data_IF_291968836328
#
_entry.id   IF_291968836328
#
_cell.length_a   1.000
_cell.length_b   1.000
_cell.length_c   1.000
_cell.angle_alpha   90.00
_cell.angle_beta   90.00
_cell.angle_gamma   90.00
#
_symmetry.space_group_name_H-M   'P 1'
#
loop_
_entity.id
_entity.type
_entity.pdbx_description
1 polymer ?
#
# COMPACT_ATOMS: atom_id res chain seq x y z
N UNK A 1 37.85 38.78 83.26
CA UNK A 1 38.64 39.30 82.52
C UNK A 1 38.03 39.71 80.98
N UNK A 2 37.19 40.57 80.55
CA UNK A 2 37.14 41.77 80.03
C UNK A 2 37.59 41.19 78.08
N UNK A 3 36.76 41.27 77.09
CA UNK A 3 36.33 42.47 76.55
C UNK A 3 35.61 42.29 75.74
N UNK A 4 34.37 42.76 75.13
CA UNK A 4 34.19 43.45 73.76
C UNK A 4 34.20 42.83 72.63
N UNK A 5 33.09 42.51 72.34
CA UNK A 5 32.05 43.67 70.85
C UNK A 5 32.83 43.83 69.80
N UNK A 6 32.02 43.47 68.60
CA UNK A 6 31.76 43.97 67.38
C UNK A 6 30.60 42.79 66.61
N UNK A 7 29.62 43.87 66.33
CA UNK A 7 29.00 43.03 65.29
C UNK A 7 29.36 44.21 64.01
N UNK A 8 29.50 43.48 62.87
CA UNK A 8 29.17 44.55 61.73
C UNK A 8 27.53 43.97 61.04
N UNK A 9 26.97 45.10 61.23
CA UNK A 9 25.67 44.58 60.88
C UNK A 9 26.11 45.19 58.79
N UNK A 10 25.67 43.70 58.58
CA UNK A 10 25.50 43.66 56.77
C UNK A 10 24.15 43.98 56.11
N UNK A 11 23.92 45.03 55.40
CA UNK A 11 22.87 45.86 54.83
C UNK A 11 23.09 45.06 53.65
N UNK A 12 22.09 44.16 53.60
CA UNK A 12 21.57 43.78 51.71
C UNK A 12 20.45 44.54 51.40
N UNK A 13 21.33 45.03 50.03
CA UNK A 13 20.29 45.57 48.80
C UNK A 13 19.50 44.62 48.35
N UNK A 14 18.23 44.64 48.82
CA UNK A 14 17.25 44.27 47.96
C UNK A 14 17.33 44.67 46.62
N UNK A 15 17.39 43.41 45.46
CA UNK A 15 17.46 43.95 44.28
C UNK A 15 16.23 43.63 43.79
N UNK A 16 15.11 44.04 43.12
CA UNK A 16 14.02 43.98 42.85
C UNK A 16 13.86 43.75 41.39
N UNK A 17 14.32 42.40 41.13
CA UNK A 17 14.33 42.57 39.21
C UNK A 17 12.57 42.08 38.90
N UNK A 18 11.98 43.39 38.49
CA UNK A 18 10.68 43.22 37.63
C UNK A 18 11.01 42.82 36.32
N UNK A 19 11.13 41.39 36.42
CA UNK A 19 11.04 40.81 34.90
C UNK A 19 9.42 41.05 34.32
N UNK A 20 8.93 41.76 33.98
CA UNK A 20 7.69 41.65 33.11
C UNK A 20 8.39 41.28 31.76
N UNK A 21 8.06 40.27 31.58
CA UNK A 21 8.14 39.45 30.24
C UNK A 21 7.41 38.68 30.03
N UNK A 22 5.88 39.36 29.77
CA UNK A 22 5.07 38.26 29.14
C UNK A 22 5.14 38.23 27.78
N UNK A 23 6.26 37.78 27.44
CA UNK A 23 6.24 36.98 25.82
C UNK A 23 5.11 35.93 26.05
N UNK A 24 4.49 35.73 24.88
CA UNK A 24 3.79 35.04 24.41
C UNK A 24 4.38 33.60 23.89
N UNK A 25 4.83 32.79 24.69
CA UNK A 25 5.47 31.57 23.72
C UNK A 25 4.40 30.69 23.02
N UNK A 26 4.64 31.86 21.63
CA UNK A 26 3.76 30.91 20.44
C UNK A 26 4.71 29.95 20.85
N UNK A 27 3.92 28.22 21.19
CA UNK A 27 4.92 27.11 20.79
C UNK A 27 4.62 26.87 19.06
N UNK A 28 5.78 26.29 18.70
CA UNK A 28 5.50 26.36 17.36
C UNK A 28 4.56 25.30 17.09
N UNK A 29 3.29 25.72 16.38
CA UNK A 29 2.56 24.60 15.81
C UNK A 29 2.77 23.87 15.17
N UNK A 30 3.32 22.39 15.27
CA UNK A 30 3.80 21.59 14.64
C UNK A 30 2.65 21.31 13.92
N UNK A 31 2.34 21.60 12.97
CA UNK A 31 1.78 20.95 12.03
C UNK A 31 2.23 19.72 11.70
N UNK A 32 1.66 18.41 12.71
CA UNK A 32 1.85 17.20 12.39
C UNK A 32 1.53 16.80 10.99
N UNK A 33 2.57 17.03 10.24
CA UNK A 33 2.76 16.55 8.95
C UNK A 33 2.20 15.04 8.77
N UNK A 34 0.86 14.81 8.67
CA UNK A 34 0.36 13.06 8.37
C UNK A 34 1.53 12.43 8.06
N UNK A 35 2.42 11.81 8.21
CA UNK A 35 3.51 10.83 8.40
C UNK A 35 2.35 9.72 7.16
N UNK A 36 3.02 9.55 5.97
CA UNK A 36 2.12 9.18 5.15
C UNK A 36 2.56 7.52 5.40
N UNK A 37 1.89 6.95 6.44
CA UNK A 37 2.51 5.08 6.42
C UNK A 37 3.26 4.76 5.34
N UNK A 38 4.13 4.50 5.87
CA UNK A 38 4.80 3.52 5.21
C UNK A 38 4.07 2.46 4.19
N UNK A 39 4.53 2.43 2.83
CA UNK A 39 3.06 1.09 2.59
C UNK A 39 3.92 -0.36 3.39
N UNK A 40 2.87 -1.13 3.50
CA UNK A 40 3.25 -2.63 4.46
C UNK A 40 3.54 -3.76 3.13
N UNK A 41 4.24 -2.77 1.98
CA UNK A 41 4.64 -3.61 1.20
C UNK A 41 5.96 -2.98 0.37
N UNK A 42 7.20 -3.78 0.75
CA UNK A 42 8.09 -2.97 -0.59
C UNK A 42 8.18 -3.79 -2.14
N UNK A 43 8.40 -2.44 -3.15
CA UNK A 43 8.30 -2.95 -4.59
C UNK A 43 8.77 -4.64 -4.92
N UNK A 44 9.96 -4.86 -4.23
CA UNK A 44 10.29 -6.31 -4.48
C UNK A 44 9.65 -7.47 -4.05
N UNK A 45 8.64 -6.78 -3.35
CA UNK A 45 7.50 -8.12 -2.14
C UNK A 45 6.46 -8.04 -3.47
N UNK A 46 6.20 -7.10 -3.63
CA UNK A 46 4.87 -7.21 -4.87
C UNK A 46 5.05 -7.02 -6.08
N UNK A 47 6.51 -6.67 -6.95
CA UNK A 47 7.29 -7.66 -7.54
C UNK A 47 6.50 -9.33 -7.58
N UNK A 48 7.12 -10.07 -6.21
CA UNK A 48 7.34 -11.27 -5.90
C UNK A 48 5.77 -11.70 -6.34
N UNK A 49 5.17 -11.10 -5.95
CA UNK A 49 3.23 -11.72 -5.61
C UNK A 49 2.94 -11.65 -6.75
N UNK A 50 3.25 -10.26 -7.38
CA UNK A 50 2.35 -10.40 -8.73
C UNK A 50 2.94 -11.45 -10.00
N UNK A 51 4.31 -11.60 -9.84
CA UNK A 51 5.03 -12.58 -10.45
C UNK A 51 4.52 -13.98 -10.54
N UNK A 52 4.24 -14.25 -9.02
CA UNK A 52 3.69 -15.73 -8.34
C UNK A 52 2.21 -15.67 -9.23
N UNK A 53 1.48 -14.91 -9.36
CA UNK A 53 0.01 -14.36 -10.32
C UNK A 53 0.04 -15.23 -11.35
N UNK A 54 1.22 -14.29 -12.03
CA UNK A 54 1.23 -14.31 -13.45
C UNK A 54 1.72 -15.85 -14.04
N UNK A 55 2.89 -16.43 -13.04
CA UNK A 55 3.54 -17.51 -13.35
C UNK A 55 2.08 -19.15 -13.18
N UNK A 56 1.03 -18.44 -12.51
CA UNK A 56 0.17 -19.35 -11.88
C UNK A 56 -1.08 -19.27 -13.21
N UNK A 57 -1.07 -17.70 -13.77
CA UNK A 57 -2.30 -18.01 -15.06
C UNK A 57 -1.50 -18.74 -15.91
N UNK A 58 -0.25 -18.38 -16.58
CA UNK A 58 0.49 -18.58 -17.49
C UNK A 58 0.56 -20.14 -17.64
N UNK A 59 0.86 -21.15 -16.44
CA UNK A 59 0.77 -22.30 -16.22
C UNK A 59 -0.73 -22.85 -16.66
N UNK A 60 -1.71 -21.99 -15.62
CA UNK A 60 -3.04 -22.92 -15.65
C UNK A 60 -3.52 -22.56 -17.47
N UNK A 61 -3.35 -21.83 -18.05
CA UNK A 61 -3.77 -20.96 -19.64
C UNK A 61 -3.07 -21.75 -20.20
N UNK A 62 -1.89 -22.31 -20.41
CA UNK A 62 -1.05 -23.07 -21.42
C UNK A 62 -1.83 -24.51 -21.44
N UNK A 63 -2.47 -25.20 -20.54
CA UNK A 63 -3.68 -26.76 -19.47
C UNK A 63 -5.20 -26.31 -20.33
N UNK A 64 -5.52 -24.89 -20.14
CA UNK A 64 -6.77 -24.81 -19.91
C UNK A 64 -6.95 -25.22 -18.40
N UNK A 65 -6.35 -25.34 -17.26
CA UNK A 65 -6.92 -26.82 -16.31
C UNK A 65 -7.22 -25.50 -15.41
N UNK A 66 -8.66 -25.09 -14.81
CA UNK A 66 -8.86 -24.26 -13.52
C UNK A 66 -8.68 -24.97 -12.52
N UNK A 67 -8.44 -26.26 -11.86
CA UNK A 67 -7.63 -26.60 -10.60
C UNK A 67 -6.56 -25.80 -10.30
N UNK A 68 -5.59 -25.53 -11.29
CA UNK A 68 -4.32 -24.93 -10.95
C UNK A 68 -4.13 -23.40 -10.81
N UNK A 69 -5.41 -22.95 -11.05
CA UNK A 69 -5.68 -21.49 -10.97
C UNK A 69 -6.11 -21.14 -9.33
N UNK A 70 -6.45 -22.17 -8.77
CA UNK A 70 -6.47 -21.97 -7.27
C UNK A 70 -5.87 -21.71 -6.14
N UNK A 71 -4.59 -22.30 -6.36
CA UNK A 71 -3.26 -21.37 -5.85
C UNK A 71 -3.27 -19.89 -5.67
N UNK A 72 -3.69 -19.28 -6.78
CA UNK A 72 -3.64 -17.79 -6.52
C UNK A 72 -4.99 -16.87 -7.29
N UNK A 73 -5.71 -17.45 -7.42
CA UNK A 73 -6.85 -17.09 -8.22
C UNK A 73 -8.12 -17.71 -7.05
N UNK A 74 -9.30 -16.57 -6.94
CA UNK A 74 -10.37 -16.63 -5.91
C UNK A 74 -11.40 -15.76 -6.58
N UNK A 75 -12.29 -16.11 -5.55
CA UNK A 75 -13.61 -15.22 -5.98
C UNK A 75 -13.83 -15.20 -7.78
N UNK A 76 -14.08 -13.96 -8.38
CA UNK A 76 -14.79 -13.30 -9.35
C UNK A 76 -13.34 -13.86 -10.46
N UNK A 77 -12.23 -13.51 -10.38
CA UNK A 77 -11.14 -14.12 -11.22
C UNK A 77 -11.18 -15.37 -11.52
N UNK A 78 -11.30 -16.67 -10.13
CA UNK A 78 -11.61 -17.78 -10.65
C UNK A 78 -12.62 -18.22 -11.58
N UNK A 79 -14.01 -17.11 -11.40
CA UNK A 79 -14.87 -18.01 -11.96
C UNK A 79 -14.23 -17.81 -13.52
N UNK A 80 -14.16 -16.48 -13.72
CA UNK A 80 -14.18 -15.49 -14.67
C UNK A 80 -13.40 -16.11 -15.78
N UNK A 81 -12.41 -16.58 -15.29
CA UNK A 81 -10.83 -17.48 -16.23
C UNK A 81 -11.14 -18.95 -16.32
N UNK A 82 -11.98 -19.50 -15.57
CA UNK A 82 -12.57 -21.01 -15.47
C UNK A 82 -13.65 -21.01 -17.03
N UNK A 83 -14.47 -20.10 -17.00
CA UNK A 83 -15.37 -19.69 -17.84
C UNK A 83 -15.01 -19.35 -19.12
N UNK A 84 -13.90 -18.54 -19.45
CA UNK A 84 -12.92 -18.46 -20.47
C UNK A 84 -12.37 -19.64 -20.97
N UNK A 85 -11.95 -20.77 -20.03
CA UNK A 85 -11.25 -22.17 -20.57
C UNK A 85 -12.52 -22.94 -21.32
N UNK A 86 -13.52 -22.73 -20.45
CA UNK A 86 -15.14 -23.33 -20.98
C UNK A 86 -14.96 -23.07 -22.53
N UNK A 87 -15.02 -21.67 -22.65
CA UNK A 87 -15.41 -21.15 -23.96
C UNK A 87 -15.07 -21.36 -24.62
N UNK A 88 -13.22 -21.02 -24.62
CA UNK A 88 -12.03 -21.80 -25.48
C UNK A 88 -12.14 -22.64 -25.99
N UNK A 89 -12.36 -23.78 -24.91
CA UNK A 89 -12.32 -25.29 -25.18
C UNK A 89 -13.35 -25.53 -26.71
N UNK A 90 -14.81 -25.04 -26.18
CA UNK A 90 -16.17 -25.46 -26.60
C UNK A 90 -16.05 -24.29 -28.15
N UNK A 91 -15.22 -23.30 -28.68
CA UNK A 91 -15.17 -22.81 -29.70
C UNK A 91 -13.77 -23.08 -30.51
N UNK A 92 -12.64 -24.17 -30.08
CA UNK A 92 -11.40 -24.35 -29.98
C UNK A 92 -10.61 -23.15 -30.74
N UNK A 93 -10.67 -21.67 -29.47
CA UNK A 93 -9.87 -20.59 -29.53
C UNK A 93 -8.93 -20.83 -28.38
N UNK A 94 -7.82 -19.72 -28.77
CA UNK A 94 -7.38 -19.35 -27.38
C UNK A 94 -7.60 -18.74 -26.30
N UNK A 95 -7.52 -18.97 -25.17
CA UNK A 95 -7.64 -18.00 -24.42
C UNK A 95 -7.15 -16.28 -24.20
N UNK A 96 -7.64 -15.22 -24.13
CA UNK A 96 -7.50 -14.46 -24.04
C UNK A 96 -6.05 -13.88 -23.12
N UNK A 97 -4.58 -13.60 -23.70
CA UNK A 97 -3.69 -12.87 -22.34
C UNK A 97 -4.29 -12.22 -21.75
N UNK A 98 -3.75 -12.69 -20.28
CA UNK A 98 -4.18 -11.50 -18.91
C UNK A 98 -2.95 -11.05 -18.42
N UNK A 99 -2.30 -10.28 -18.30
CA UNK A 99 -1.31 -9.79 -17.64
C UNK A 99 -1.56 -9.14 -16.59
N UNK A 100 -0.81 -9.27 -15.40
CA UNK A 100 -0.99 -8.48 -13.95
C UNK A 100 0.07 -8.20 -13.19
N UNK A 101 1.36 -8.25 -13.87
CA UNK A 101 2.46 -8.62 -12.96
C UNK A 101 3.59 -7.21 -13.46
N UNK A 102 2.42 -6.31 -14.87
CA UNK A 102 3.47 -5.05 -15.26
C UNK A 102 2.56 -4.26 -15.11
N UNK A 103 3.43 -2.79 -15.31
CA UNK A 103 2.36 -1.08 -15.19
C UNK A 103 2.81 -0.51 -14.09
N UNK A 104 1.62 -0.04 -13.54
CA UNK A 104 1.73 0.52 -11.87
C UNK A 104 0.74 -0.02 -10.98
N UNK A 105 1.28 -0.02 -9.75
CA UNK A 105 0.80 -0.55 -8.70
C UNK A 105 0.55 0.59 -7.51
N UNK A 106 -0.66 0.18 -6.79
CA UNK A 106 -0.76 0.97 -5.51
C UNK A 106 -1.24 -0.38 -4.73
N UNK A 107 -0.57 -0.18 -3.78
CA UNK A 107 -1.21 -0.88 -2.39
C UNK A 107 -1.61 -0.22 -1.15
N UNK A 108 -2.21 -1.16 -0.82
CA UNK A 108 -3.08 -0.64 0.42
C UNK A 108 -2.03 -0.26 1.75
N UNK A 109 -2.22 1.01 2.54
CA UNK A 109 -1.42 1.13 3.04
C UNK A 109 -1.74 1.47 4.94
N UNK A 110 -3.21 1.04 4.78
CA UNK A 110 -3.38 0.38 6.49
C UNK A 110 -3.06 -0.86 6.63
N UNK A 111 -2.73 -0.84 8.27
CA UNK A 111 -2.49 -1.70 8.73
C UNK A 111 -3.72 -2.93 9.10
N UNK A 112 -4.85 -2.75 8.35
CA UNK A 112 -5.80 -3.58 8.67
C UNK A 112 -6.02 -4.47 8.02
N UNK A 113 -6.98 -5.50 7.89
CA UNK A 113 -7.02 -6.94 6.79
C UNK A 113 -8.72 -6.54 5.96
N UNK A 114 -8.73 -7.07 5.21
CA UNK A 114 -7.52 -7.38 4.16
C UNK A 114 -6.90 -6.04 3.21
N UNK A 115 -6.03 -6.32 3.15
CA UNK A 115 -4.81 -5.88 2.16
C UNK A 115 -4.94 -6.16 0.62
N UNK A 116 -4.84 -5.21 0.07
CA UNK A 116 -5.29 -4.53 -1.75
C UNK A 116 -3.90 -4.49 -2.10
N UNK A 117 -3.34 -5.34 -3.41
CA UNK A 117 -2.76 -4.54 -4.55
C UNK A 117 -3.80 -4.45 -5.84
N UNK A 118 -3.69 -2.67 -6.26
CA UNK A 118 -4.28 -2.73 -7.21
C UNK A 118 -3.13 -2.77 -8.22
N UNK A 119 -3.20 -3.44 -9.57
CA UNK A 119 -2.02 -3.44 -10.62
C UNK A 119 -3.06 -2.76 -12.19
N UNK A 120 -2.52 -1.75 -12.73
CA UNK A 120 -3.26 -1.50 -13.82
C UNK A 120 -1.36 -1.57 -15.16
N UNK A 121 -2.09 -3.11 -15.97
CA UNK A 121 -0.89 -2.98 -16.68
C UNK A 121 -0.84 -1.88 -17.70
N UNK A 122 0.25 -1.56 -18.18
CA UNK A 122 0.45 -1.15 -19.24
C UNK A 122 0.92 -2.19 -20.23
N UNK A 123 0.08 -2.28 -21.31
CA UNK A 123 -0.15 -3.16 -22.27
C UNK A 123 -0.09 -2.00 -23.64
N UNK A 124 0.79 -3.14 -24.50
CA UNK A 124 1.15 -2.35 -25.65
C UNK A 124 -0.06 -1.44 -26.39
N UNK A 125 -0.01 -0.62 -27.29
CA UNK A 125 -1.12 0.23 -27.46
C UNK A 125 -2.14 -0.57 -28.07
N UNK A 126 -1.57 -1.63 -28.56
CA UNK A 126 -2.53 -2.51 -29.44
C UNK A 126 -4.11 -3.23 -28.28
N UNK A 127 -3.61 -3.16 -27.30
CA UNK A 127 -4.32 -3.89 -26.26
C UNK A 127 -4.84 -2.78 -25.17
N UNK A 128 -6.05 -3.01 -24.59
CA UNK A 128 -6.51 -2.23 -23.39
C UNK A 128 -6.05 -2.68 -22.39
N UNK A 129 -5.98 -2.14 -21.28
CA UNK A 129 -5.27 -1.96 -20.03
C UNK A 129 -6.27 -2.70 -19.53
N UNK A 130 -5.47 -3.21 -18.37
CA UNK A 130 -5.88 -4.50 -17.16
C UNK A 130 -5.55 -3.64 -15.79
N UNK A 131 -7.24 -3.62 -15.26
CA UNK A 131 -6.92 -3.10 -13.58
C UNK A 131 -7.42 -4.53 -13.27
N UNK A 132 -6.23 -4.88 -11.94
CA UNK A 132 -6.65 -5.93 -11.35
C UNK A 132 -6.22 -6.06 -9.90
N UNK A 133 -6.89 -6.96 -9.49
CA UNK A 133 -7.07 -6.86 -7.64
C UNK A 133 -6.60 -7.69 -7.11
N UNK A 134 -5.63 -8.02 -6.52
CA UNK A 134 -5.06 -9.08 -5.32
C UNK A 134 -5.12 -8.90 -4.08
N UNK A 135 -5.46 -9.52 -3.33
CA UNK A 135 -6.10 -9.45 -2.23
C UNK A 135 -5.20 -11.08 -1.51
N UNK A 136 -4.90 -10.16 0.16
CA UNK A 136 -4.40 -10.85 1.11
C UNK A 136 -5.69 -10.80 2.38
N UNK A 137 -6.33 -11.55 2.55
CA UNK A 137 -7.49 -11.37 3.82
C UNK A 137 -6.75 -11.55 4.85
N UNK A 138 -5.71 -12.25 5.42
CA UNK A 138 -4.60 -12.03 6.70
C UNK A 138 -3.69 -12.38 7.15
N UNK A 139 -2.63 -12.19 8.09
CA UNK A 139 -1.65 -12.20 8.02
C UNK A 139 -0.65 -13.91 7.91
N UNK A 140 -1.62 -14.76 7.24
CA UNK A 140 -1.22 -16.45 7.01
C UNK A 140 -1.49 -16.25 5.79
N UNK A 141 -2.33 -15.85 5.17
CA UNK A 141 -3.55 -15.98 3.47
C UNK A 141 -1.83 -15.52 2.76
N UNK A 142 -2.36 -15.75 1.70
CA UNK A 142 -1.23 -15.51 0.16
C UNK A 142 -2.25 -14.48 -0.26
N UNK A 143 -1.28 -13.50 -0.94
CA UNK A 143 -2.31 -12.72 -2.04
C UNK A 143 -2.83 -13.66 -2.75
N UNK A 144 -4.23 -13.11 -3.36
CA UNK A 144 -5.04 -14.06 -4.45
C UNK A 144 -5.47 -12.59 -5.77
N UNK A 145 -5.61 -13.09 -6.70
CA UNK A 145 -6.51 -12.31 -7.75
C UNK A 145 -8.06 -12.62 -7.44
N UNK A 146 -8.49 -11.51 -7.44
CA UNK A 146 -9.73 -11.29 -6.93
C UNK A 146 -10.70 -11.11 -7.50
N UNK A 147 -9.82 -10.29 -8.71
CA UNK A 147 -11.00 -10.08 -9.70
C UNK A 147 -10.02 -9.07 -10.67
N UNK A 148 -10.61 -9.30 -11.89
CA UNK A 148 -9.76 -7.86 -12.94
C UNK A 148 -11.06 -7.05 -14.07
N UNK A 149 -10.45 -6.50 -14.46
CA UNK A 149 -11.27 -5.57 -15.43
C UNK A 149 -10.23 -5.15 -16.72
N UNK A 150 -11.14 -5.13 -18.13
CA UNK A 150 -10.61 -4.41 -18.91
C UNK A 150 -10.87 -2.98 -19.37
N UNK A 151 -9.86 -2.20 -19.33
CA UNK A 151 -10.58 -0.71 -19.47
C UNK A 151 -11.19 -0.44 -20.90
N UNK A 152 -11.80 0.52 -20.93
CA UNK A 152 -12.32 1.21 -22.03
C UNK A 152 -11.42 2.02 -22.87
N UNK A 153 -11.17 1.85 -24.20
CA UNK A 153 -10.15 2.57 -24.63
C UNK A 153 -9.77 4.06 -24.57
N UNK A 154 -9.55 4.62 -24.50
CA UNK A 154 -8.72 6.08 -23.65
C UNK A 154 -8.67 6.16 -22.10
N UNK A 155 -9.22 5.62 -22.04
CA UNK A 155 -9.18 5.40 -20.21
C UNK A 155 -7.85 5.66 -19.57
N UNK A 156 -7.88 6.16 -18.51
CA UNK A 156 -6.50 6.83 -18.47
C UNK A 156 -6.98 6.84 -16.87
N UNK A 157 -5.54 6.49 -16.09
CA UNK A 157 -5.91 5.81 -14.76
C UNK A 157 -4.46 6.59 -14.15
N UNK A 158 -5.04 7.14 -12.73
CA UNK A 158 -3.67 7.97 -11.76
C UNK A 158 -4.00 7.19 -10.69
N UNK A 159 -2.93 6.39 -9.88
CA UNK A 159 -2.39 5.70 -8.66
C UNK A 159 -1.66 7.09 -7.92
N UNK A 160 -2.75 7.32 -6.97
CA UNK A 160 -1.93 8.38 -5.91
C UNK A 160 -1.50 7.47 -4.94
#
# INVERSE_FOLDING_TARGET
>A
MNARRFLPVFVVPSFLLAACGSGDLVAPETTAQASASAPNLDSARVERILDSIQDTLNTADASRDPALLQARLEGGALRMRTDQYAAAKATNTEVSKLIVNEGSVAVSNSNDWPRVIVNVSNLDQTSLPVIAFAVQDDARSQYKLLGWARALGGAQFQLD
#
